data_IF_506107560737
#
_entry.id   IF_506107560737
#
_cell.length_a   1.000
_cell.length_b   1.000
_cell.length_c   1.000
_cell.angle_alpha   90.00
_cell.angle_beta   90.00
_cell.angle_gamma   90.00
#
_symmetry.space_group_name_H-M   'P 1'
#
loop_
_entity.id
_entity.type
_entity.pdbx_description
1 polymer ?
#
# COMPACT_ATOMS: atom_id res chain seq x y z
N UNK A 1 -60.78 6.75 -3.60
CA UNK A 1 -59.05 5.40 -2.98
C UNK A 1 -58.85 5.86 -4.67
N UNK A 2 -57.75 6.63 -4.42
CA UNK A 2 -56.82 6.44 -6.13
C UNK A 2 -55.68 5.73 -5.39
N UNK A 3 -55.34 4.20 -6.10
CA UNK A 3 -54.28 3.88 -5.76
C UNK A 3 -53.38 4.14 -6.42
N UNK A 4 -52.09 4.62 -5.27
CA UNK A 4 -50.71 5.13 -5.89
C UNK A 4 -50.42 3.91 -6.14
N UNK A 5 -49.83 3.42 -7.55
CA UNK A 5 -48.81 2.61 -8.21
C UNK A 5 -47.27 3.68 -8.17
N UNK A 6 -46.63 2.93 -7.18
CA UNK A 6 -45.18 3.94 -7.66
C UNK A 6 -44.57 3.29 -8.46
N UNK A 7 -43.70 3.75 -9.24
CA UNK A 7 -42.96 3.57 -10.53
C UNK A 7 -41.93 2.15 -9.82
N UNK A 8 -42.06 1.44 -10.80
CA UNK A 8 -40.67 0.30 -10.13
C UNK A 8 -39.29 0.93 -10.73
N UNK A 9 -38.99 2.07 -10.24
CA UNK A 9 -37.62 2.95 -10.43
C UNK A 9 -36.93 2.49 -9.80
N UNK A 10 -36.65 0.74 -9.54
CA UNK A 10 -35.56 0.17 -8.28
C UNK A 10 -33.93 0.89 -8.41
N UNK A 11 -34.29 1.94 -8.61
CA UNK A 11 -32.37 2.43 -8.95
C UNK A 11 -31.85 1.96 -7.55
N UNK A 12 -32.06 1.35 -6.28
CA UNK A 12 -31.13 0.29 -5.75
C UNK A 12 -30.53 -1.10 -6.47
N UNK A 13 -31.46 -1.09 -7.73
CA UNK A 13 -30.89 -2.17 -8.51
C UNK A 13 -29.81 -1.75 -9.98
N UNK A 14 -29.65 -0.57 -9.95
CA UNK A 14 -29.00 -0.12 -10.84
C UNK A 14 -27.52 -0.65 -10.84
N UNK A 15 -26.99 -1.29 -12.05
CA UNK A 15 -26.07 -1.92 -12.19
C UNK A 15 -25.14 -1.07 -12.03
N UNK A 16 -23.72 -0.50 -11.12
CA UNK A 16 -23.30 0.64 -10.57
C UNK A 16 -21.79 0.60 -11.42
N UNK A 17 -21.32 -0.93 -11.97
CA UNK A 17 -20.63 -1.10 -13.05
C UNK A 17 -20.60 -0.50 -14.21
N UNK A 18 -19.26 0.37 -14.39
CA UNK A 18 -19.42 1.66 -15.57
C UNK A 18 -18.80 0.54 -16.56
N UNK A 19 -19.65 1.40 -17.57
CA UNK A 19 -20.03 0.70 -18.98
C UNK A 19 -18.08 0.32 -19.75
N UNK A 20 -17.21 1.22 -18.72
CA UNK A 20 -15.69 0.76 -18.82
C UNK A 20 -15.14 -0.63 -18.33
N UNK A 21 -15.46 -0.81 -17.18
CA UNK A 21 -15.73 -2.08 -16.49
C UNK A 21 -15.83 -3.42 -17.38
N UNK A 22 -16.80 -3.45 -18.45
CA UNK A 22 -17.07 -4.38 -19.32
C UNK A 22 -15.84 -4.61 -20.71
N UNK A 23 -15.37 -3.65 -20.92
CA UNK A 23 -14.37 -3.58 -21.71
C UNK A 23 -13.02 -3.64 -21.46
N UNK A 24 -12.63 -3.60 -20.31
CA UNK A 24 -11.32 -3.57 -19.48
C UNK A 24 -10.90 -5.73 -19.79
N UNK A 25 -10.09 -5.68 -20.00
CA UNK A 25 -10.05 -7.66 -20.02
C UNK A 25 -9.53 -7.56 -18.30
N UNK A 26 -10.00 -8.37 -17.82
CA UNK A 26 -10.31 -9.08 -16.58
C UNK A 26 -8.56 -9.25 -16.23
N UNK A 27 -7.87 -8.75 -15.04
CA UNK A 27 -6.53 -9.12 -15.05
C UNK A 27 -6.24 -10.74 -14.52
N UNK A 28 -5.10 -10.99 -15.75
CA UNK A 28 -5.12 -12.42 -15.85
C UNK A 28 -3.99 -12.71 -14.51
N UNK A 29 -3.58 -13.97 -14.12
CA UNK A 29 -2.75 -14.36 -13.49
C UNK A 29 -1.36 -13.70 -13.48
N UNK A 30 -0.75 -13.88 -14.68
CA UNK A 30 0.47 -13.36 -15.24
C UNK A 30 0.73 -11.73 -15.01
N UNK A 31 -0.93 -11.24 -15.11
CA UNK A 31 -0.79 -9.40 -14.59
C UNK A 31 -0.17 -9.17 -13.22
N UNK A 32 -0.82 -10.44 -12.22
CA UNK A 32 -0.70 -10.09 -11.19
C UNK A 32 0.61 -10.82 -10.37
N UNK A 33 1.84 -11.57 -11.16
CA UNK A 33 2.87 -11.89 -11.02
C UNK A 33 3.41 -10.78 -11.42
N UNK A 34 3.31 -9.89 -12.70
CA UNK A 34 4.17 -8.62 -13.30
C UNK A 34 4.62 -7.61 -11.78
N UNK A 35 3.12 -7.60 -11.85
CA UNK A 35 2.64 -6.41 -10.59
C UNK A 35 3.22 -6.81 -9.38
N UNK A 36 3.35 -7.74 -8.76
CA UNK A 36 4.06 -8.67 -7.48
C UNK A 36 5.72 -8.19 -7.51
N UNK A 37 6.40 -8.46 -8.85
CA UNK A 37 7.71 -8.13 -9.03
C UNK A 37 7.79 -7.00 -9.55
N UNK A 38 7.08 -6.15 -9.86
CA UNK A 38 7.56 -4.31 -9.96
C UNK A 38 7.24 -4.30 -8.84
N UNK A 39 6.40 -4.11 -7.68
CA UNK A 39 6.51 -3.76 -6.06
C UNK A 39 7.72 -4.56 -5.29
N UNK A 40 7.87 -5.22 -6.02
CA UNK A 40 9.21 -5.99 -4.85
C UNK A 40 10.42 -5.30 -5.29
N UNK A 41 10.69 -5.06 -6.80
CA UNK A 41 11.74 -4.48 -7.19
C UNK A 41 11.84 -2.81 -6.61
N UNK A 42 10.72 -2.33 -6.38
CA UNK A 42 10.56 -0.91 -6.24
C UNK A 42 10.56 -0.40 -4.60
N UNK A 43 9.99 -1.89 -4.23
CA UNK A 43 10.87 -2.26 -2.32
C UNK A 43 12.11 -2.39 -1.87
N UNK A 44 12.23 -3.16 -2.76
CA UNK A 44 14.05 -3.39 -2.67
C UNK A 44 15.33 -2.17 -3.64
N UNK A 45 14.60 -1.75 -4.32
CA UNK A 45 15.21 -0.25 -4.82
C UNK A 45 15.56 0.94 -3.93
N UNK A 46 14.12 0.92 -2.89
CA UNK A 46 14.02 2.29 -2.14
C UNK A 46 14.85 1.69 -0.86
N UNK A 47 15.03 0.54 -0.13
CA UNK A 47 15.90 -0.05 0.99
C UNK A 47 17.21 0.28 0.06
N UNK A 48 17.64 0.04 -1.06
CA UNK A 48 19.15 0.14 -1.24
C UNK A 48 19.44 1.27 -1.76
N UNK A 49 18.65 2.29 -1.49
CA UNK A 49 19.25 3.44 -1.46
C UNK A 49 20.10 4.06 -0.12
N UNK A 50 19.77 3.55 0.78
CA UNK A 50 20.75 3.76 1.59
C UNK A 50 22.01 3.41 2.11
N UNK A 51 22.87 4.28 2.53
CA UNK A 51 24.49 4.19 2.67
C UNK A 51 25.29 2.81 3.56
N UNK A 52 24.45 2.90 4.43
CA UNK A 52 25.09 1.72 5.17
C UNK A 52 24.40 0.80 5.20
N UNK A 53 24.55 -0.34 6.20
CA UNK A 53 23.88 -1.64 6.80
C UNK A 53 23.13 -1.40 7.71
N UNK A 54 23.25 -0.51 8.58
CA UNK A 54 22.16 0.08 9.50
C UNK A 54 21.05 1.11 8.94
N UNK A 55 21.50 1.92 7.64
CA UNK A 55 20.11 2.22 7.34
C UNK A 55 19.28 1.59 6.83
N UNK A 56 20.19 0.85 6.09
CA UNK A 56 19.47 -0.34 5.27
C UNK A 56 18.27 -0.93 5.86
N UNK A 57 18.81 -1.91 7.28
CA UNK A 57 17.62 -2.19 7.98
C UNK A 57 16.89 -1.20 8.44
N UNK A 58 17.13 -0.49 9.28
CA UNK A 58 15.57 1.05 9.06
C UNK A 58 15.11 0.83 8.61
N UNK A 59 15.61 1.33 6.70
CA UNK A 59 14.59 1.22 5.85
C UNK A 59 13.41 -0.31 6.05
N UNK A 60 14.07 -1.41 5.72
CA UNK A 60 13.79 -2.86 5.89
C UNK A 60 12.52 -2.83 7.01
N UNK A 61 12.79 -1.91 8.33
CA UNK A 61 12.04 -2.18 9.54
C UNK A 61 10.53 -0.77 8.74
N UNK A 62 11.00 -0.05 8.27
CA UNK A 62 9.72 0.62 7.64
C UNK A 62 9.19 0.16 6.66
N UNK A 63 9.45 -0.39 5.50
CA UNK A 63 8.54 -1.45 4.90
C UNK A 63 7.94 -2.49 5.99
N UNK A 64 8.51 -3.19 6.52
CA UNK A 64 7.99 -4.26 7.41
C UNK A 64 6.71 -3.29 8.51
N UNK A 65 6.85 -2.17 8.86
CA UNK A 65 5.90 -1.42 9.56
C UNK A 65 4.59 -1.17 8.63
N UNK A 66 4.64 -0.44 7.53
CA UNK A 66 4.06 -0.07 6.85
C UNK A 66 3.10 -1.52 6.05
N UNK A 67 3.47 -2.57 5.75
CA UNK A 67 2.57 -3.57 5.08
C UNK A 67 2.65 -4.98 6.09
N UNK A 68 3.20 -4.83 7.04
CA UNK A 68 3.19 -6.19 7.94
C UNK A 68 4.09 -6.41 9.68
N UNK A 69 3.48 -4.83 10.17
CA UNK A 69 4.02 -4.19 11.50
C UNK A 69 4.18 -6.02 12.80
N UNK A 70 3.28 -6.53 12.27
CA UNK A 70 3.35 -7.77 13.29
C UNK A 70 4.93 -8.58 13.29
N UNK A 71 5.27 -8.10 12.58
CA UNK A 71 6.65 -8.71 11.74
C UNK A 71 7.79 -8.09 12.70
N UNK A 72 7.58 -6.74 13.16
CA UNK A 72 8.08 -5.94 14.11
C UNK A 72 8.33 -6.87 15.66
N UNK A 73 7.57 -7.56 15.96
CA UNK A 73 7.58 -8.03 17.25
C UNK A 73 7.41 -6.70 18.04
N UNK A 74 7.85 -6.69 19.28
CA UNK A 74 7.50 -5.65 20.35
C UNK A 74 8.27 -4.53 19.92
N UNK A 75 9.06 -4.08 18.91
CA UNK A 75 10.14 -3.07 18.92
C UNK A 75 8.85 -1.78 18.19
N UNK A 76 8.89 -0.87 18.63
CA UNK A 76 8.55 0.31 17.86
C UNK A 76 9.57 0.85 16.98
N UNK A 77 8.93 1.65 15.83
CA UNK A 77 9.81 2.00 14.75
C UNK A 77 10.73 3.30 15.23
N UNK A 78 10.56 4.09 16.49
CA UNK A 78 11.26 5.16 16.93
C UNK A 78 12.35 3.93 17.97
N UNK A 79 12.25 3.44 18.32
CA UNK A 79 13.12 2.59 19.63
C UNK A 79 14.12 1.82 18.03
N UNK A 80 13.63 1.53 17.04
CA UNK A 80 14.61 0.88 16.15
C UNK A 80 15.55 1.99 15.36
N UNK A 81 14.60 3.33 15.50
CA UNK A 81 15.50 4.02 14.66
C UNK A 81 16.43 4.79 15.53
N UNK A 82 16.40 4.68 17.01
CA UNK A 82 17.28 5.49 17.91
C UNK A 82 18.18 4.26 18.13
N UNK A 83 18.36 2.72 18.07
CA UNK A 83 19.40 2.25 17.81
C UNK A 83 20.52 2.67 16.67
N UNK A 84 19.91 3.55 15.89
CA UNK A 84 21.27 4.07 14.92
C UNK A 84 21.13 5.27 15.14
N UNK A 85 20.66 6.13 15.82
CA UNK A 85 20.66 7.65 16.06
C UNK A 85 19.92 8.39 14.95
N UNK A 86 19.54 7.75 14.33
CA UNK A 86 18.03 8.50 13.58
C UNK A 86 16.80 9.14 14.52
N UNK A 87 16.76 10.33 14.39
CA UNK A 87 15.98 11.37 15.38
C UNK A 87 14.45 10.75 14.67
N UNK A 88 13.43 10.76 15.60
CA UNK A 88 11.93 10.50 14.95
C UNK A 88 11.50 10.64 13.84
N UNK A 89 11.50 12.50 13.93
CA UNK A 89 11.43 13.14 12.12
C UNK A 89 12.39 12.39 11.31
N UNK A 90 13.34 12.03 10.78
CA UNK A 90 13.87 10.93 9.77
C UNK A 90 12.85 10.10 9.87
N UNK A 91 12.59 9.29 10.56
CA UNK A 91 12.04 8.46 10.87
C UNK A 91 10.09 8.49 10.19
N UNK A 92 9.61 9.23 10.53
CA UNK A 92 8.39 9.70 10.36
C UNK A 92 8.63 10.31 8.81
N UNK A 93 10.00 10.87 7.93
CA UNK A 93 10.05 11.20 7.08
C UNK A 93 10.21 9.80 5.94
N UNK A 94 11.31 9.04 6.44
CA UNK A 94 11.29 7.54 5.88
C UNK A 94 10.00 6.86 5.36
N UNK A 95 8.69 6.95 6.50
CA UNK A 95 7.59 6.33 6.08
C UNK A 95 6.76 7.44 4.93
N UNK A 96 6.74 8.39 5.20
CA UNK A 96 5.88 8.86 4.36
C UNK A 96 6.83 9.15 2.67
N UNK A 97 7.64 9.18 2.86
CA UNK A 97 8.56 8.30 1.58
C UNK A 97 8.41 7.27 0.92
N UNK A 98 8.55 5.99 1.96
CA UNK A 98 7.91 4.64 1.35
C UNK A 98 6.99 4.67 0.45
N UNK A 99 5.50 5.35 1.63
CA UNK A 99 4.28 5.24 0.84
C UNK A 99 4.30 6.03 -0.48
N UNK A 100 4.94 7.21 -0.65
CA UNK A 100 4.86 7.71 -2.13
C UNK A 100 5.81 6.40 -2.94
N UNK A 101 6.80 6.21 -2.50
CA UNK A 101 7.92 5.49 -3.70
C UNK A 101 7.09 4.50 -4.19
N UNK A 102 6.44 2.98 -3.21
CA UNK A 102 5.30 2.15 -4.33
C UNK A 102 4.02 2.68 -4.34
N UNK A 103 3.89 3.63 -4.09
CA UNK A 103 2.13 4.12 -4.75
C UNK A 103 1.10 3.70 -4.22
N UNK A 104 0.72 3.61 -2.99
CA UNK A 104 -0.15 3.47 -1.94
C UNK A 104 -1.59 4.49 -2.87
#
# INVERSE_FOLDING_TARGET
MKTHILPEDDLCHSDRRHPVDFLEPLPTPEDQLQRICEVLSRTFGWVAEADTVEQKGLRASVVLYCVRADLLGAATLEQLGATIGAPQAVVDELVSDFCHSIGW
#
